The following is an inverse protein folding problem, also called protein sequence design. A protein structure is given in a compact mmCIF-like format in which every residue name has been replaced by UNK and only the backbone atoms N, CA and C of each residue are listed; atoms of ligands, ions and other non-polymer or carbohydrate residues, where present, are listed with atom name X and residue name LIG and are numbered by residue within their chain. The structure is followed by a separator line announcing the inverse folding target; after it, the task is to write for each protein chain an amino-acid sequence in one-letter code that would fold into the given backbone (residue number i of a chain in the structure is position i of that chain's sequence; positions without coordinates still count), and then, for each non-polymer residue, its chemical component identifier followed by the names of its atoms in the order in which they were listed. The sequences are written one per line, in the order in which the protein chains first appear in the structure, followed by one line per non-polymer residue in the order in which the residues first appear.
data_IF_307799626244
#
_entry.id   IF_307799626244
#
_cell.length_a   1.000
_cell.length_b   1.000
_cell.length_c   1.000
_cell.angle_alpha   90.00
_cell.angle_beta   90.00
_cell.angle_gamma   90.00
#
_symmetry.space_group_name_H-M   'P 1'
#
loop_
_entity.id
_entity.type
_entity.pdbx_description
1 polymer ?
#
# COMPACT_ATOMS: atom_id res chain seq x y z
N UNK A 1 -54.21 -22.55 11.01
CA UNK A 1 -52.77 -23.29 11.29
C UNK A 1 -52.06 -24.27 10.80
N UNK A 2 -50.57 -24.20 9.97
CA UNK A 2 -49.69 -22.56 9.96
C UNK A 2 -48.98 -22.86 8.78
N UNK A 3 -48.55 -22.19 8.05
CA UNK A 3 -47.40 -21.71 7.54
C UNK A 3 -46.20 -22.59 7.72
N UNK A 4 -45.30 -23.63 7.09
CA UNK A 4 -44.27 -24.35 7.52
C UNK A 4 -43.17 -23.31 6.21
N UNK A 5 -42.94 -22.24 6.72
CA UNK A 5 -41.70 -21.32 6.41
C UNK A 5 -40.49 -22.37 6.15
N UNK A 6 -39.66 -22.97 5.71
CA UNK A 6 -38.35 -23.08 4.59
C UNK A 6 -37.48 -22.42 6.07
N UNK A 7 -36.65 -23.29 6.90
CA UNK A 7 -35.31 -22.94 6.97
C UNK A 7 -34.73 -24.29 6.04
N UNK A 8 -34.39 -23.88 4.63
CA UNK A 8 -33.07 -24.25 3.65
C UNK A 8 -31.86 -23.73 4.58
N UNK A 9 -31.09 -24.50 5.55
CA UNK A 9 -30.26 -24.65 6.08
C UNK A 9 -28.87 -23.87 5.45
N UNK A 10 -29.49 -22.76 5.32
CA UNK A 10 -27.54 -22.03 4.31
C UNK A 10 -26.48 -22.61 5.40
N UNK A 11 -25.73 -24.23 4.95
CA UNK A 11 -24.54 -24.41 5.72
C UNK A 11 -23.57 -22.87 5.29
N UNK A 12 -23.39 -22.18 6.22
CA UNK A 12 -22.09 -21.65 6.34
C UNK A 12 -20.88 -22.53 6.58
N UNK A 13 -20.09 -22.61 5.05
CA UNK A 13 -19.01 -23.68 5.37
C UNK A 13 -18.02 -22.42 5.98
N UNK A 14 -17.77 -22.26 6.89
CA UNK A 14 -16.76 -21.76 7.95
C UNK A 14 -15.21 -22.89 7.66
N UNK A 15 -14.86 -22.41 6.76
CA UNK A 15 -13.41 -22.75 6.57
C UNK A 15 -12.34 -23.30 7.94
N UNK A 16 -12.54 -24.21 8.60
CA UNK A 16 -11.76 -25.02 9.67
C UNK A 16 -10.13 -24.50 9.45
N UNK A 17 -10.05 -23.18 9.45
CA UNK A 17 -7.91 -22.56 9.68
C UNK A 17 -7.66 -23.42 10.68
N UNK A 18 -6.92 -24.32 10.24
CA UNK A 18 -5.73 -24.79 11.15
C UNK A 18 -4.98 -23.69 12.05
N UNK A 19 -4.43 -24.30 13.15
CA UNK A 19 -3.94 -23.57 13.90
C UNK A 19 -2.14 -22.80 12.96
N UNK A 20 -1.85 -23.46 12.18
CA UNK A 20 -0.48 -23.42 11.30
C UNK A 20 -0.50 -22.04 10.69
N UNK A 21 -1.57 -21.86 9.59
CA UNK A 21 -2.63 -21.42 8.76
C UNK A 21 -2.88 -19.95 9.86
N UNK A 22 -3.62 -20.17 10.92
CA UNK A 22 -3.78 -18.69 11.45
C UNK A 22 -2.20 -18.35 12.44
N UNK A 23 -1.21 -19.00 12.24
CA UNK A 23 -0.26 -18.66 12.60
C UNK A 23 0.81 -17.71 11.76
N UNK A 24 0.51 -18.32 10.26
CA UNK A 24 0.90 -18.05 9.00
C UNK A 24 0.37 -16.30 8.45
N UNK A 25 -1.12 -16.44 9.32
CA UNK A 25 -2.08 -15.21 8.41
C UNK A 25 -1.33 -14.27 9.57
N UNK A 26 -1.09 -14.19 10.99
CA UNK A 26 -0.41 -13.24 11.87
C UNK A 26 1.10 -13.34 11.26
N UNK A 27 1.90 -13.18 10.75
CA UNK A 27 2.87 -13.43 10.17
C UNK A 27 3.23 -12.37 8.95
N UNK A 28 2.21 -12.52 8.26
CA UNK A 28 1.70 -11.88 7.21
C UNK A 28 1.01 -10.15 7.42
N UNK A 29 0.35 -10.31 8.31
CA UNK A 29 0.03 -9.05 8.87
C UNK A 29 0.65 -8.07 10.22
N UNK A 30 1.61 -9.36 10.31
CA UNK A 30 3.15 -8.56 11.12
C UNK A 30 3.77 -7.39 10.19
N UNK A 31 3.84 -8.09 9.10
CA UNK A 31 4.76 -8.06 7.86
C UNK A 31 4.36 -6.55 7.18
N UNK A 32 2.92 -6.85 7.10
CA UNK A 32 1.95 -5.68 6.28
C UNK A 32 2.27 -4.46 6.94
N UNK A 33 1.93 -4.76 8.42
CA UNK A 33 2.09 -3.46 9.67
C UNK A 33 4.02 -2.84 9.08
N UNK A 34 4.37 -3.48 9.76
CA UNK A 34 5.39 -2.83 9.69
C UNK A 34 6.12 -2.46 8.38
N UNK A 35 5.78 -2.79 7.15
CA UNK A 35 6.28 -2.24 6.03
C UNK A 35 5.25 -0.84 5.79
N UNK A 36 3.81 -1.03 6.19
CA UNK A 36 2.81 0.26 6.01
C UNK A 36 3.59 1.15 7.26
N UNK A 37 4.04 1.24 8.39
CA UNK A 37 4.49 2.07 9.20
C UNK A 37 5.95 2.65 8.54
N UNK A 38 6.71 1.99 8.28
CA UNK A 38 8.24 2.36 7.46
C UNK A 38 7.82 3.47 5.81
N UNK A 39 6.65 2.99 5.10
CA UNK A 39 6.45 3.53 4.09
C UNK A 39 5.77 4.76 4.31
N UNK A 40 4.89 5.29 5.54
CA UNK A 40 4.62 6.38 6.15
C UNK A 40 5.42 6.87 6.89
N UNK A 41 6.22 6.74 7.50
CA UNK A 41 7.46 7.41 8.03
C UNK A 41 8.00 7.75 6.68
N UNK A 42 8.54 7.42 6.06
CA UNK A 42 9.81 7.38 4.87
C UNK A 42 9.28 8.83 3.62
N UNK A 43 7.61 9.03 3.27
CA UNK A 43 6.67 9.79 2.61
C UNK A 43 6.79 10.71 3.64
N UNK A 44 6.38 10.72 4.30
CA UNK A 44 6.01 12.28 5.70
C UNK A 44 7.89 13.01 5.21
N UNK A 45 8.95 12.50 5.54
CA UNK A 45 9.81 12.61 5.82
C UNK A 45 10.50 13.53 4.59
N UNK A 46 10.03 12.61 3.11
CA UNK A 46 10.46 13.00 1.57
C UNK A 46 9.55 14.46 1.67
N UNK A 47 8.11 14.66 2.05
CA UNK A 47 7.30 14.74 2.00
C UNK A 47 7.80 16.72 2.26
N UNK A 48 8.19 16.69 3.80
CA UNK A 48 8.73 17.66 4.63
C UNK A 48 10.33 18.44 3.53
N UNK A 49 11.02 17.72 3.25
CA UNK A 49 12.35 17.80 2.06
C UNK A 49 12.38 17.90 1.09
N UNK A 50 11.84 17.91 0.08
CA UNK A 50 11.79 17.82 -1.16
C UNK A 50 12.66 18.18 -1.94
N UNK A 51 13.95 17.27 -1.95
CA UNK A 51 15.14 17.82 -3.04
C UNK A 51 15.59 16.36 -4.00
N UNK A 52 16.12 16.41 -5.24
CA UNK A 52 16.92 15.66 -6.34
C UNK A 52 17.58 14.19 -5.33
N UNK A 53 18.04 14.56 -4.13
CA UNK A 53 18.55 13.81 -3.24
C UNK A 53 17.70 12.51 -2.48
N UNK A 54 17.34 13.67 -2.17
CA UNK A 54 15.90 12.51 -1.00
C UNK A 54 14.61 11.66 -2.46
N UNK A 55 14.37 12.37 -3.03
CA UNK A 55 13.61 11.73 -4.15
C UNK A 55 14.40 10.60 -4.43
N UNK A 56 15.74 10.60 -5.34
CA UNK A 56 16.13 9.27 -5.31
C UNK A 56 16.21 8.64 -4.24
N UNK A 57 16.44 8.89 -3.28
CA UNK A 57 16.35 7.78 -2.29
C UNK A 57 15.15 7.17 -1.86
N UNK A 58 14.11 7.92 -2.15
CA UNK A 58 12.75 7.49 -1.84
C UNK A 58 12.33 6.35 -2.83
N UNK A 59 13.19 6.57 -4.57
CA UNK A 59 12.87 5.88 -5.40
C UNK A 59 13.38 4.47 -4.85
N UNK A 60 14.56 4.72 -4.51
CA UNK A 60 15.31 2.99 -4.29
C UNK A 60 14.18 2.74 -3.17
N UNK A 61 13.81 3.44 -1.92
CA UNK A 61 13.32 2.73 -0.96
C UNK A 61 11.90 2.11 -1.29
N UNK A 62 11.31 2.57 -2.28
CA UNK A 62 10.27 2.21 -3.05
C UNK A 62 10.23 0.73 -4.05
N UNK A 63 11.30 1.03 -4.39
CA UNK A 63 11.65 -0.07 -5.39
C UNK A 63 11.92 -1.36 -4.60
N UNK A 64 12.76 -1.00 -3.66
CA UNK A 64 12.83 -2.10 -2.29
C UNK A 64 11.81 -2.99 -1.39
N UNK A 65 10.99 -1.98 -1.38
CA UNK A 65 10.18 -2.38 -0.25
C UNK A 65 8.42 -3.10 -0.94
N UNK A 66 7.74 -4.46 -0.14
CA UNK A 66 6.39 -4.24 -0.29
C UNK A 66 5.34 -3.54 -0.19
N UNK A 67 4.90 -3.51 -1.05
CA UNK A 67 3.92 -1.66 -0.86
C UNK A 67 2.53 -2.81 -0.62
N UNK A 68 1.98 -2.49 1.17
CA UNK A 68 1.01 -3.46 1.40
C UNK A 68 0.08 -2.98 0.50
N UNK A 69 -1.44 -3.73 0.14
CA UNK A 69 -2.26 -3.39 -0.55
C UNK A 69 -3.54 -2.58 0.17
N UNK A 70 -2.88 -1.57 1.05
CA UNK A 70 -4.05 -0.71 1.55
C UNK A 70 -4.03 0.43 1.04
N UNK A 71 -5.10 0.96 1.68
CA UNK A 71 -5.56 2.54 0.72
C UNK A 71 -4.50 3.55 1.52
N UNK A 72 -4.64 3.15 3.01
CA UNK A 72 -3.33 4.43 3.85
C UNK A 72 -1.75 4.43 2.72
N UNK A 73 -1.29 2.92 2.32
CA UNK A 73 -0.10 3.20 1.64
C UNK A 73 -0.02 3.81 0.47
N UNK A 74 -1.05 3.40 -0.52
CA UNK A 74 -1.43 4.27 -1.53
C UNK A 74 -1.79 5.45 -1.47
N UNK A 75 -2.49 6.30 -0.71
CA UNK A 75 -2.56 7.72 -0.42
C UNK A 75 -1.29 8.41 0.10
N UNK A 76 -0.38 8.07 0.75
CA UNK A 76 0.71 8.52 1.03
C UNK A 76 1.60 8.44 0.00
N UNK A 77 2.07 7.18 -0.62
CA UNK A 77 2.73 7.99 -1.70
C UNK A 77 2.22 8.39 -2.23
N UNK A 78 1.05 8.36 -2.90
CA UNK A 78 -0.09 9.65 -4.18
C UNK A 78 0.67 10.76 -3.43
N UNK A 79 0.11 11.17 -2.13
CA UNK A 79 0.45 12.56 -1.79
C UNK A 79 2.05 12.71 -1.97
N UNK A 80 2.98 12.15 -2.27
CA UNK A 80 4.30 12.29 -1.77
C UNK A 80 4.56 12.22 -3.70
N UNK A 81 3.71 11.80 -4.33
CA UNK A 81 4.42 12.04 -5.77
C UNK A 81 3.34 13.35 -6.30
N UNK A 82 2.09 13.76 -5.54
CA UNK A 82 1.85 14.46 -6.27
C UNK A 82 2.85 16.15 -6.38
N UNK A 83 3.37 16.05 -4.69
CA UNK A 83 3.94 17.07 -3.99
C UNK A 83 5.31 16.96 -4.95
N UNK A 84 5.97 15.92 -5.45
CA UNK A 84 6.95 15.96 -6.17
C UNK A 84 6.95 16.36 -7.27
N UNK A 85 5.76 15.81 -7.98
CA UNK A 85 5.55 16.48 -9.54
C UNK A 85 5.72 17.50 -9.46
N UNK A 86 4.67 18.65 -8.86
CA UNK A 86 4.05 20.13 -8.91
C UNK A 86 5.36 20.88 -7.97
N UNK A 87 6.49 19.89 -7.83
CA UNK A 87 7.53 21.01 -7.69
C UNK A 87 8.92 20.91 -8.84
N UNK A 88 8.65 21.79 -9.04
CA UNK A 88 9.79 23.05 -10.21
C UNK A 88 11.58 22.44 -9.65
N UNK A 89 11.58 22.42 -8.42
CA UNK A 89 13.19 22.09 -8.28
C UNK A 89 13.45 20.60 -8.81
N UNK A 90 12.73 19.88 -8.71
CA UNK A 90 12.94 18.30 -9.12
C UNK A 90 13.07 18.23 -10.65
N UNK A 91 15.10 17.36 -11.04
CA UNK A 91 14.47 16.83 -12.48
C UNK A 91 13.20 15.90 -13.12
N UNK A 92 13.05 16.06 -13.84
CA UNK A 92 11.60 15.18 -14.70
C UNK A 92 12.04 13.92 -14.74
N UNK A 93 13.11 13.42 -15.09
CA UNK A 93 13.64 12.43 -14.79
C UNK A 93 13.36 11.77 -13.72
N UNK A 94 13.09 12.33 -12.65
CA UNK A 94 12.89 11.41 -11.73
C UNK A 94 11.25 11.41 -11.21
N UNK A 95 10.50 12.51 -11.67
CA UNK A 95 8.92 12.30 -11.73
C UNK A 95 8.41 10.98 -12.54
N UNK A 96 9.33 11.27 -13.13
CA UNK A 96 9.24 10.37 -14.66
C UNK A 96 9.59 8.63 -14.15
N UNK A 97 10.56 8.40 -13.58
CA UNK A 97 10.82 7.35 -13.07
C UNK A 97 10.02 6.84 -11.65
N UNK A 98 9.86 7.88 -10.56
CA UNK A 98 9.10 7.44 -9.60
C UNK A 98 7.70 6.98 -10.02
N UNK A 99 6.54 7.87 -11.18
CA UNK A 99 5.40 7.50 -11.86
C UNK A 99 5.94 6.30 -12.43
N UNK A 100 6.70 5.68 -13.10
CA UNK A 100 6.99 4.71 -13.70
C UNK A 100 7.04 3.39 -12.73
N UNK A 101 7.57 3.47 -11.62
CA UNK A 101 7.97 2.62 -10.54
C UNK A 101 6.21 2.38 -9.84
N UNK A 102 5.86 3.26 -9.69
CA UNK A 102 4.82 3.44 -9.27
C UNK A 102 3.33 2.67 -10.00
N UNK A 103 3.71 3.07 -10.95
CA UNK A 103 2.47 1.93 -12.33
C UNK A 103 3.02 0.70 -11.88
N UNK A 104 4.40 0.27 -11.90
CA UNK A 104 4.90 -1.47 -12.00
C UNK A 104 4.41 -2.00 -10.68
N UNK A 105 4.02 -1.18 -9.19
CA UNK A 105 3.86 -1.64 -8.02
C UNK A 105 2.46 -1.58 -7.44
N UNK A 106 1.32 -1.14 -8.83
CA UNK A 106 0.08 -1.17 -9.07
C UNK A 106 -0.36 0.25 -8.30
N UNK A 107 0.01 0.96 -8.16
CA UNK A 107 -0.50 2.37 -7.55
C UNK A 107 -1.11 3.30 -9.16
N UNK A 108 -2.14 3.43 -8.96
CA UNK A 108 -2.75 3.78 -10.39
C UNK A 108 -3.23 4.92 -9.60
N UNK A 109 -2.67 6.22 -10.20
CA UNK A 109 -3.14 7.27 -10.10
C UNK A 109 -4.52 7.80 -10.58
N UNK A 110 -5.85 8.10 -10.03
CA UNK A 110 -7.22 8.37 -10.60
C UNK A 110 -6.65 10.04 -11.15
N UNK A 111 -6.59 10.37 -11.75
CA UNK A 111 -6.36 11.71 -12.61
C UNK A 111 -7.66 12.33 -12.24
#
# INVERSE_FOLDING_TARGET
MGCMNNLVSKSIFTKHVTLIEKIKISRIEKIKYKNTKKIIKYSICVKENITNENVVKYIRFIKNIDIPNTILCKSAIIDVYKSIKDSENIKDNLKSDLRILLGCKGITFVY
#
